data_IF_277926490094
#
_entry.id   IF_277926490094
#
_cell.length_a   1.000
_cell.length_b   1.000
_cell.length_c   1.000
_cell.angle_alpha   90.00
_cell.angle_beta   90.00
_cell.angle_gamma   90.00
#
_symmetry.space_group_name_H-M   'P 1'
#
loop_
_entity.id
_entity.type
_entity.pdbx_description
1 polymer ?
#
# COMPACT_ATOMS: atom_id res chain seq x y z
N UNK A 1 12.28 0.91 4.15
CA UNK A 1 11.61 1.66 3.31
C UNK A 1 10.65 2.11 4.13
N UNK A 2 10.28 3.55 3.70
CA UNK A 2 8.98 4.13 4.69
C UNK A 2 8.05 4.34 4.07
N UNK A 3 6.41 4.50 4.88
CA UNK A 3 5.19 4.32 4.31
C UNK A 3 5.24 5.34 3.29
N UNK A 4 5.41 6.51 2.98
CA UNK A 4 5.71 7.35 2.27
C UNK A 4 6.20 6.77 0.69
N UNK A 5 7.58 6.47 1.02
CA UNK A 5 8.01 5.55 -0.26
C UNK A 5 7.15 4.09 -0.86
N UNK A 6 6.48 3.54 -0.03
CA UNK A 6 5.78 2.26 -0.22
C UNK A 6 4.60 3.19 -0.77
N UNK A 7 3.69 3.88 -0.23
CA UNK A 7 2.57 5.06 -1.21
C UNK A 7 3.03 5.03 -2.43
N UNK A 8 3.99 5.94 -2.65
CA UNK A 8 4.60 6.58 -4.10
C UNK A 8 4.83 5.14 -4.66
N UNK A 9 5.52 3.59 -4.52
CA UNK A 9 5.47 3.12 -5.49
C UNK A 9 3.68 1.87 -5.68
N UNK A 10 2.66 2.58 -5.02
CA UNK A 10 1.49 2.01 -5.04
C UNK A 10 0.80 2.95 -6.09
N UNK A 11 1.06 4.29 -5.91
CA UNK A 11 0.84 5.05 -7.29
C UNK A 11 1.30 4.91 -8.27
N UNK A 12 2.39 4.84 -8.53
CA UNK A 12 3.33 4.18 -9.31
C UNK A 12 2.61 2.73 -10.14
N UNK A 13 1.92 1.83 -9.31
CA UNK A 13 1.64 0.56 -10.15
C UNK A 13 0.11 1.21 -10.46
N UNK A 14 -0.72 2.20 -9.93
CA UNK A 14 -1.96 2.15 -10.32
C UNK A 14 -1.46 2.68 -11.91
N UNK A 15 -0.55 3.66 -12.42
CA UNK A 15 -0.74 4.19 -13.79
C UNK A 15 -0.33 3.34 -14.71
N UNK A 16 0.11 1.90 -14.02
CA UNK A 16 0.70 0.58 -15.25
C UNK A 16 -0.88 0.14 -15.49
N UNK A 17 -1.92 0.43 -14.97
CA UNK A 17 -3.28 -0.14 -15.09
C UNK A 17 -4.32 1.31 -15.30
N UNK A 18 -3.44 2.39 -15.42
CA UNK A 18 -4.35 3.61 -16.07
C UNK A 18 -4.75 3.43 -17.32
N UNK A 19 -5.66 2.83 -18.34
CA UNK A 19 -6.49 3.08 -19.19
C UNK A 19 -6.90 4.47 -19.77
N UNK A 20 -6.92 5.30 -20.38
CA UNK A 20 -7.60 6.06 -20.37
C UNK A 20 -9.08 6.01 -21.42
N UNK A 21 -8.71 5.27 -21.84
CA UNK A 21 -10.66 4.69 -22.94
C UNK A 21 -10.93 3.88 -21.94
N UNK A 22 -10.76 3.16 -20.93
CA UNK A 22 -11.05 2.58 -20.22
C UNK A 22 -11.04 2.60 -18.60
N UNK A 23 -11.52 4.07 -18.30
CA UNK A 23 -12.00 4.37 -17.25
C UNK A 23 -12.52 3.49 -15.85
N UNK A 24 -13.19 2.79 -16.20
CA UNK A 24 -14.09 1.42 -15.21
C UNK A 24 -12.88 0.13 -14.79
N UNK A 25 -11.50 -0.21 -15.65
CA UNK A 25 -10.94 -0.91 -15.75
C UNK A 25 -10.56 -1.12 -13.82
N UNK A 26 -11.60 -2.13 -13.27
CA UNK A 26 -11.87 -2.93 -11.87
C UNK A 26 -10.56 -3.21 -11.16
N UNK A 27 -9.03 -2.90 -11.75
CA UNK A 27 -7.65 -3.27 -11.39
C UNK A 27 -7.44 -1.69 -11.24
N UNK A 28 -7.80 -0.77 -12.14
CA UNK A 28 -7.16 0.51 -11.37
C UNK A 28 -8.15 1.37 -10.89
N UNK A 29 -9.44 0.90 -10.48
CA UNK A 29 -10.45 1.85 -9.70
C UNK A 29 -9.88 1.00 -8.52
N UNK A 30 -9.78 0.03 -8.19
CA UNK A 30 -9.39 -0.77 -6.79
C UNK A 30 -8.00 -0.32 -6.20
N UNK A 31 -6.77 0.18 -7.31
CA UNK A 31 -5.56 0.49 -6.82
C UNK A 31 -5.81 2.03 -6.40
N UNK A 32 -6.45 3.17 -7.23
CA UNK A 32 -7.16 3.92 -7.32
C UNK A 32 -7.67 4.63 -5.66
N UNK A 33 -9.17 3.70 -5.27
CA UNK A 33 -9.90 4.24 -4.31
C UNK A 33 -8.86 3.43 -3.31
N UNK A 34 -7.65 1.93 -3.26
CA UNK A 34 -6.70 2.11 -2.03
C UNK A 34 -6.03 3.31 -1.94
N UNK A 35 -5.19 3.75 -3.20
CA UNK A 35 -4.87 4.83 -2.78
C UNK A 35 -5.10 5.95 -1.90
N UNK A 36 -6.58 6.47 -2.36
CA UNK A 36 -7.19 7.56 -1.95
C UNK A 36 -7.22 7.29 -0.53
N UNK A 37 -7.61 6.36 -0.51
CA UNK A 37 -8.01 5.97 1.20
C UNK A 37 -7.22 5.84 2.45
N UNK A 38 -5.72 5.05 1.43
CA UNK A 38 -4.48 4.94 2.79
C UNK A 38 -3.87 6.87 2.60
N UNK A 39 -4.21 7.61 1.56
CA UNK A 39 -3.60 8.92 1.87
C UNK A 39 -4.13 9.87 2.68
N UNK A 40 -5.69 9.38 3.09
CA UNK A 40 -6.90 9.94 3.50
C UNK A 40 -6.16 9.29 5.14
N UNK A 41 -5.69 8.20 5.47
CA UNK A 41 -5.56 7.58 6.69
C UNK A 41 -4.05 7.21 6.98
N UNK A 42 -2.88 8.37 6.64
CA UNK A 42 -1.60 8.34 6.74
C UNK A 42 -1.52 8.22 7.89
N UNK A 43 -1.75 8.91 8.98
CA UNK A 43 -1.35 8.21 10.68
C UNK A 43 -1.54 6.62 10.57
N UNK A 44 -3.00 6.52 10.51
CA UNK A 44 -3.16 4.66 10.34
C UNK A 44 -2.07 3.87 9.89
N UNK A 45 -1.91 4.30 8.32
CA UNK A 45 -1.00 3.75 7.36
C UNK A 45 0.47 3.57 8.26
N UNK A 46 1.21 4.57 8.56
CA UNK A 46 2.72 4.99 9.64
C UNK A 46 2.80 4.26 10.14
N UNK A 47 1.29 4.02 11.64
CA UNK A 47 1.34 2.82 12.51
C UNK A 47 1.47 1.27 11.93
N UNK A 48 0.45 0.98 10.73
CA UNK A 48 0.66 -0.13 10.10
C UNK A 48 1.81 -0.62 9.29
N UNK A 49 2.53 0.12 8.86
CA UNK A 49 3.94 0.07 8.34
C UNK A 49 5.00 0.03 9.14
N UNK A 50 5.25 0.41 10.42
CA UNK A 50 5.71 0.41 11.72
C UNK A 50 5.55 -1.15 12.29
N UNK A 51 4.78 -1.78 12.36
CA UNK A 51 4.20 -2.67 12.65
C UNK A 51 4.77 -3.77 11.99
N UNK A 52 4.30 -3.68 10.27
CA UNK A 52 4.36 -4.78 9.59
C UNK A 52 6.32 -4.91 9.37
N UNK A 53 7.07 -3.92 9.41
CA UNK A 53 8.08 -3.87 8.81
C UNK A 53 9.15 -4.23 10.19
N UNK A 54 8.05 -4.50 11.31
CA UNK A 54 9.00 -4.98 13.05
C UNK A 54 8.96 -6.11 12.36
N UNK A 55 8.08 -7.38 12.36
CA UNK A 55 7.63 -8.43 11.67
C UNK A 55 8.51 -8.94 10.86
N UNK A 56 9.32 -8.26 9.98
CA UNK A 56 10.40 -9.01 9.07
C UNK A 56 11.88 -9.44 10.03
N UNK A 57 12.02 -8.94 10.71
CA UNK A 57 13.13 -8.91 11.91
C UNK A 57 12.86 -9.58 12.98
N UNK A 58 11.84 -10.45 13.74
CA UNK A 58 11.92 -11.72 14.87
C UNK A 58 11.86 -12.84 14.12
N UNK A 59 13.20 -13.49 14.73
CA UNK A 59 13.07 -15.04 14.29
C UNK A 59 11.47 -15.24 14.84
N UNK A 60 10.84 -16.56 14.48
CA UNK A 60 9.90 -17.09 15.08
C UNK A 60 9.71 -17.47 16.47
N UNK A 61 8.83 -17.28 17.33
CA UNK A 61 8.77 -17.11 18.62
C UNK A 61 8.89 -19.04 18.71
N UNK A 62 9.97 -18.99 19.98
CA UNK A 62 10.02 -20.80 20.04
C UNK A 62 8.61 -21.48 20.41
N UNK A 63 8.59 -22.82 19.75
CA UNK A 63 7.94 -23.61 20.00
C UNK A 63 7.67 -24.16 21.15
N UNK A 64 7.51 -23.61 22.30
CA UNK A 64 7.62 -24.46 23.71
C UNK A 64 6.55 -25.62 23.15
#
# INVERSE_FOLDING_TARGET
MTPEQLLAKLYELRKDFQDEDEPTDPNYMALHHAFLFISYNMDGFKKYCKEAFKSKDSPAPPTT
#
